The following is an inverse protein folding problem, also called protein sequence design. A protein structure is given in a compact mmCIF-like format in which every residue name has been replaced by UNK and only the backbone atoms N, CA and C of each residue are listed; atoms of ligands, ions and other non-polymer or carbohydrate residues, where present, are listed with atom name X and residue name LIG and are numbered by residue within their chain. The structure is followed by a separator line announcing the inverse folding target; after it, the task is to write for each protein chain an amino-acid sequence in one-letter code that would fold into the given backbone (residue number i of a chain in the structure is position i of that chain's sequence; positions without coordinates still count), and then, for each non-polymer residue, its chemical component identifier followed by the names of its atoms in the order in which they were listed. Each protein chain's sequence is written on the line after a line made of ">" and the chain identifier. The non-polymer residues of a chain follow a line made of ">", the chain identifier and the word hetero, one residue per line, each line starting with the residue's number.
data_IF_385693661266
#
_entry.id   IF_385693661266
#
_cell.length_a   1.000
_cell.length_b   1.000
_cell.length_c   1.000
_cell.angle_alpha   90.00
_cell.angle_beta   90.00
_cell.angle_gamma   90.00
#
_symmetry.space_group_name_H-M   'P 1'
#
loop_
_entity.id
_entity.type
_entity.pdbx_description
1 polymer ?
#
# COMPACT_ATOMS: atom_id res chain seq x y z
N UNK A 1 -12.09 -11.21 1.94
CA UNK A 1 -11.67 -10.18 1.75
C UNK A 1 -12.55 -8.96 1.44
N UNK A 2 -12.79 -8.03 2.41
CA UNK A 2 -13.44 -6.70 2.57
C UNK A 2 -13.40 -6.05 0.97
N UNK A 3 -14.53 -5.70 0.58
CA UNK A 3 -14.91 -4.86 -0.70
C UNK A 3 -14.48 -3.64 -0.67
N UNK A 4 -13.71 -3.60 0.46
CA UNK A 4 -13.05 -1.53 0.51
C UNK A 4 -11.40 -1.35 -0.63
N UNK A 5 -11.02 -2.84 -0.94
CA UNK A 5 -9.66 -2.61 -1.05
C UNK A 5 -10.19 -2.56 -3.09
N UNK A 6 -10.72 -2.54 -3.56
CA UNK A 6 -11.07 -2.35 -4.68
C UNK A 6 -11.80 -1.75 -5.48
N UNK A 7 -12.00 -0.23 -4.80
CA UNK A 7 -12.75 1.23 -4.96
C UNK A 7 -11.52 1.99 -5.84
N UNK A 8 -12.02 2.66 -6.77
CA UNK A 8 -11.27 3.97 -7.02
C UNK A 8 -11.24 4.83 -6.14
N UNK A 9 -9.40 5.19 -5.95
CA UNK A 9 -9.28 6.13 -4.86
C UNK A 9 -9.79 7.67 -4.65
N UNK A 10 -10.55 7.53 -4.36
CA UNK A 10 -11.05 8.99 -4.53
C UNK A 10 -11.82 10.20 -3.03
N UNK A 11 -11.48 11.03 -2.82
CA UNK A 11 -11.41 11.72 -1.56
C UNK A 11 -12.93 12.23 -1.40
N UNK A 12 -13.51 12.62 -2.82
CA UNK A 12 -14.79 12.74 -2.87
C UNK A 12 -15.74 11.42 -2.91
N UNK A 13 -15.20 10.36 -2.90
CA UNK A 13 -16.53 9.75 -2.88
C UNK A 13 -16.27 9.07 -0.95
N UNK A 14 -15.12 9.24 -0.04
CA UNK A 14 -14.99 8.96 0.96
C UNK A 14 -16.70 9.43 2.00
N UNK A 15 -17.08 8.42 2.12
CA UNK A 15 -17.51 8.74 4.08
C UNK A 15 -17.25 8.30 4.34
N UNK A 16 -16.92 9.12 5.85
CA UNK A 16 -16.70 8.44 7.23
C UNK A 16 -17.35 8.10 7.29
N UNK A 17 -17.14 6.73 8.09
CA UNK A 17 -17.69 6.07 9.03
C UNK A 17 -17.22 5.26 10.22
N UNK A 18 -17.48 4.84 11.60
CA UNK A 18 -16.59 4.20 12.23
C UNK A 18 -15.90 3.04 11.77
N UNK A 19 -16.21 2.19 10.79
CA UNK A 19 -16.06 1.00 10.39
C UNK A 19 -14.49 1.73 10.08
N UNK A 20 -14.62 2.65 8.69
CA UNK A 20 -13.17 3.24 8.09
C UNK A 20 -12.30 3.78 8.84
N UNK A 21 -13.08 4.47 10.20
CA UNK A 21 -12.12 5.31 11.02
C UNK A 21 -11.04 4.20 11.45
N UNK A 22 -11.46 3.17 11.91
CA UNK A 22 -10.60 1.71 12.52
C UNK A 22 -9.68 0.92 11.63
N UNK A 23 -10.06 1.22 10.25
CA UNK A 23 -9.42 1.01 9.11
C UNK A 23 -8.17 1.84 8.94
N UNK A 24 -8.93 2.94 9.05
CA UNK A 24 -7.10 4.44 9.08
C UNK A 24 -6.57 4.24 10.43
N UNK A 25 -7.40 3.84 11.16
CA UNK A 25 -6.04 3.57 12.61
C UNK A 25 -5.33 2.15 12.20
N UNK A 26 -5.45 1.51 11.77
CA UNK A 26 -5.11 -0.14 11.42
C UNK A 26 -3.90 0.07 10.60
N UNK A 27 -3.94 1.07 9.73
CA UNK A 27 -2.86 1.29 8.45
C UNK A 27 -1.74 2.07 8.62
N UNK A 28 -0.64 1.44 7.94
CA UNK A 28 0.75 2.36 8.25
C UNK A 28 1.22 3.90 8.27
N UNK A 29 1.53 3.98 9.31
CA UNK A 29 1.97 5.37 8.97
C UNK A 29 3.65 6.31 8.69
N UNK A 30 3.64 7.02 8.49
CA UNK A 30 4.90 7.98 8.90
C UNK A 30 5.57 7.68 10.27
N UNK A 31 7.26 7.19 9.63
CA UNK A 31 7.59 6.75 11.00
C UNK A 31 7.67 5.26 11.59
N UNK A 32 6.41 4.73 10.92
CA UNK A 32 6.20 2.93 11.59
C UNK A 32 7.56 2.35 10.60
N UNK A 33 7.65 1.11 10.77
CA UNK A 33 8.25 0.25 9.88
C UNK A 33 7.54 -0.18 8.90
N UNK A 34 8.06 0.18 7.33
CA UNK A 34 7.51 0.14 6.40
C UNK A 34 6.84 -1.67 5.99
N UNK A 35 6.05 -2.34 6.21
CA UNK A 35 5.50 -3.83 5.61
C UNK A 35 6.77 -4.33 4.58
N UNK A 36 6.96 -5.30 4.70
CA UNK A 36 7.73 -6.25 4.02
C UNK A 36 6.93 -7.13 2.81
N UNK A 37 7.17 -6.78 1.48
CA UNK A 37 6.68 -7.64 0.81
C UNK A 37 7.41 -7.60 -0.27
N UNK A 38 7.20 -8.68 -1.34
CA UNK A 38 8.03 -9.14 -2.68
C UNK A 38 6.58 -9.07 -3.61
N UNK A 39 7.40 -8.34 -4.36
CA UNK A 39 6.64 -8.16 -6.13
C UNK A 39 7.89 -9.14 -7.30
N UNK A 40 6.81 -9.39 -8.51
CA UNK A 40 7.53 -9.53 -9.46
C UNK A 40 8.66 -8.70 -10.58
N UNK A 41 9.49 -8.73 -10.86
CA UNK A 41 10.33 -8.13 -11.54
C UNK A 41 9.95 -7.93 -13.10
N UNK A 42 9.76 -6.88 -14.09
CA UNK A 42 9.74 -6.98 -15.19
C UNK A 42 10.24 -8.24 -16.28
N UNK A 43 11.65 -7.79 -16.18
CA UNK A 43 12.77 -9.09 -16.57
C UNK A 43 12.53 -10.49 -16.13
N UNK A 44 11.58 -10.83 -14.82
CA UNK A 44 11.48 -12.11 -14.23
C UNK A 44 12.48 -12.08 -13.09
N UNK A 45 12.28 -12.74 -12.19
CA UNK A 45 12.57 -13.12 -10.80
C UNK A 45 11.58 -11.96 -9.77
N UNK A 46 12.05 -11.67 -8.85
CA UNK A 46 11.35 -11.04 -7.67
C UNK A 46 12.61 -10.14 -6.72
N UNK A 47 11.63 -9.70 -6.50
CA UNK A 47 12.12 -8.56 -5.57
C UNK A 47 11.77 -8.21 -4.03
N UNK A 48 12.33 -8.01 -3.27
CA UNK A 48 11.96 -8.18 -1.45
C UNK A 48 12.32 -6.64 -0.99
N UNK A 49 11.40 -6.46 -0.48
CA UNK A 49 11.74 -4.89 -0.01
C UNK A 49 12.84 -4.90 1.32
N UNK A 50 13.12 -5.63 2.25
CA UNK A 50 13.98 -5.69 2.99
C UNK A 50 15.19 -6.49 2.90
N UNK A 51 15.55 -6.66 1.16
CA UNK A 51 16.73 -6.67 0.16
C UNK A 51 17.20 -5.12 -0.16
N UNK A 52 16.05 -4.41 0.46
CA UNK A 52 17.05 -2.91 -0.60
C UNK A 52 17.00 -2.13 1.18
N UNK A 53 17.34 -2.59 2.22
CA UNK A 53 17.19 -2.01 3.29
C UNK A 53 18.94 -1.21 3.27
N UNK A 54 18.47 0.55 3.89
CA UNK A 54 19.90 1.15 3.88
C UNK A 54 19.87 1.96 2.88
N UNK A 55 18.81 1.83 1.48
CA UNK A 55 19.10 2.71 1.00
C UNK A 55 17.22 3.41 0.74
N UNK A 56 17.10 4.38 0.80
CA UNK A 56 16.40 5.14 0.58
C UNK A 56 15.52 4.23 -0.89
N UNK A 57 13.75 4.25 -0.64
CA UNK A 57 13.11 3.70 -1.49
C UNK A 57 11.72 4.58 -1.80
N UNK A 58 11.18 4.83 -3.07
CA UNK A 58 9.94 5.33 -3.28
C UNK A 58 9.36 4.25 -3.99
N UNK A 59 8.19 4.32 -3.75
CA UNK A 59 7.44 3.54 -3.96
C UNK A 59 6.14 3.83 -4.93
N UNK A 60 5.53 3.54 -6.04
CA UNK A 60 4.66 4.13 -6.89
C UNK A 60 3.44 3.23 -7.18
N UNK A 61 2.25 3.39 -7.11
CA UNK A 61 1.26 2.66 -7.11
C UNK A 61 1.07 2.90 -8.22
N UNK A 62 0.82 2.34 -9.18
CA UNK A 62 -0.09 2.79 -10.68
C UNK A 62 -0.92 1.76 -11.07
N UNK A 63 -1.56 1.99 -12.32
CA UNK A 63 -2.14 0.58 -12.91
C UNK A 63 -2.10 1.64 -14.38
N UNK A 64 -2.15 0.39 -15.46
CA UNK A 64 -2.36 1.03 -16.91
C UNK A 64 -4.22 0.38 -16.88
N UNK A 65 -4.96 1.69 -17.16
CA UNK A 65 -6.27 1.61 -17.33
C UNK A 65 -6.40 2.42 -18.71
#
# INVERSE_FOLDING_TARGET
>A
MSEYYGKEYNYDIFKPSNGAFEDFRSIFHAGDRPPDFTLPLLDGGEITLSKLRRKPVVIEFGSIT
#
